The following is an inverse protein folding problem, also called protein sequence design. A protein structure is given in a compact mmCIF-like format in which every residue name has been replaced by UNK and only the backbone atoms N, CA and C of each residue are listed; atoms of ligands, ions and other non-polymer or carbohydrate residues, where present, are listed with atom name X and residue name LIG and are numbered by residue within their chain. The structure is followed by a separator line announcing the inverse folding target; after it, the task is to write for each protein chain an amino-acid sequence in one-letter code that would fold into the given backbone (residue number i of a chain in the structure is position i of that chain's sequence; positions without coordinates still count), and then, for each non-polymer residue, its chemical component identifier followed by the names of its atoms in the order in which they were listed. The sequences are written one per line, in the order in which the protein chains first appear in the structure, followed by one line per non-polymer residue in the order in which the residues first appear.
data_IF_377754199875
#
_entry.id   IF_377754199875
#
_cell.length_a   1.000
_cell.length_b   1.000
_cell.length_c   1.000
_cell.angle_alpha   90.00
_cell.angle_beta   90.00
_cell.angle_gamma   90.00
#
_symmetry.space_group_name_H-M   'P 1'
#
loop_
_entity.id
_entity.type
_entity.pdbx_description
1 polymer ?
#
# COMPACT_ATOMS: atom_id res chain seq x y z
N UNK A 1 4.25 -24.20 -3.94
CA UNK A 1 4.16 -24.79 -2.78
C UNK A 1 5.87 -24.57 -2.66
N UNK A 2 6.46 -23.63 -1.83
CA UNK A 2 7.64 -23.70 -1.78
C UNK A 2 7.67 -23.74 -0.13
N UNK A 3 8.67 -25.22 0.38
CA UNK A 3 8.32 -25.30 1.94
C UNK A 3 9.48 -23.95 2.46
N UNK A 4 9.01 -22.65 2.93
CA UNK A 4 9.81 -21.58 3.74
C UNK A 4 10.02 -22.37 5.07
N UNK A 5 10.98 -22.62 5.16
CA UNK A 5 11.66 -22.90 6.68
C UNK A 5 11.28 -21.80 7.58
N UNK A 6 10.58 -21.34 8.70
CA UNK A 6 10.46 -20.25 8.85
C UNK A 6 11.75 -20.04 9.84
N UNK A 7 12.04 -18.56 9.45
CA UNK A 7 13.36 -18.28 9.76
C UNK A 7 13.02 -17.77 10.91
N UNK A 8 13.82 -18.06 11.83
CA UNK A 8 14.02 -18.08 13.31
C UNK A 8 14.93 -16.31 13.86
N UNK A 9 14.34 -15.59 14.60
CA UNK A 9 15.17 -14.47 14.98
C UNK A 9 16.52 -14.56 15.57
N UNK A 10 17.77 -14.09 15.01
CA UNK A 10 19.09 -14.38 15.70
C UNK A 10 19.20 -13.22 16.62
N UNK A 11 20.20 -13.70 17.67
CA UNK A 11 20.40 -13.03 18.71
C UNK A 11 21.16 -11.59 18.52
N UNK A 12 21.37 -11.60 17.23
CA UNK A 12 22.22 -10.23 16.75
C UNK A 12 20.97 -9.36 16.14
N UNK A 13 20.60 -8.55 16.67
CA UNK A 13 19.75 -7.47 16.03
C UNK A 13 19.68 -6.90 14.91
N UNK A 14 20.83 -6.79 14.07
CA UNK A 14 21.30 -6.15 12.80
C UNK A 14 21.16 -7.22 12.02
N UNK A 15 21.29 -8.47 12.15
CA UNK A 15 20.80 -9.85 11.36
C UNK A 15 19.41 -9.35 11.08
N UNK A 16 18.30 -9.24 12.24
CA UNK A 16 17.09 -9.53 12.10
C UNK A 16 16.47 -7.99 11.02
N UNK A 17 17.63 -6.82 11.93
CA UNK A 17 17.02 -5.75 10.62
C UNK A 17 16.96 -5.66 9.40
N UNK A 18 18.04 -7.12 9.02
CA UNK A 18 18.39 -6.92 7.47
C UNK A 18 17.60 -8.05 6.94
N UNK A 19 17.18 -8.68 7.26
CA UNK A 19 15.93 -9.62 6.79
C UNK A 19 14.81 -9.15 6.57
N UNK A 20 14.38 -8.15 7.68
CA UNK A 20 13.04 -7.11 7.65
C UNK A 20 13.16 -6.24 6.47
N UNK A 21 14.46 -5.16 6.73
CA UNK A 21 14.79 -4.52 5.20
C UNK A 21 14.57 -5.00 4.07
N UNK A 22 15.23 -5.89 3.92
CA UNK A 22 15.48 -7.40 2.37
C UNK A 22 14.04 -7.66 2.28
N UNK A 23 13.14 -8.15 3.19
CA UNK A 23 11.37 -8.35 2.31
C UNK A 23 10.97 -6.74 2.68
N UNK A 24 10.92 -5.70 3.47
CA UNK A 24 10.21 -4.33 2.80
C UNK A 24 11.29 -3.79 1.85
N UNK A 25 12.01 -4.06 1.08
CA UNK A 25 12.38 -3.68 0.19
C UNK A 25 11.56 -2.69 -0.60
N UNK A 26 11.49 -1.50 -1.17
CA UNK A 26 11.00 -0.99 -2.09
C UNK A 26 9.53 -0.50 -1.64
N UNK A 27 9.92 -0.35 -0.02
CA UNK A 27 8.05 0.18 0.94
C UNK A 27 8.72 1.37 1.80
N UNK A 28 8.37 2.40 0.70
CA UNK A 28 8.59 3.69 1.80
C UNK A 28 8.05 3.89 3.23
N UNK A 29 6.57 3.33 3.06
CA UNK A 29 5.83 3.27 4.41
C UNK A 29 6.64 2.68 5.32
N UNK A 30 7.36 1.90 5.39
CA UNK A 30 7.92 0.82 6.67
C UNK A 30 9.04 1.46 6.88
N UNK A 31 8.52 1.87 8.98
CA UNK A 31 9.42 2.93 9.09
C UNK A 31 9.95 1.85 10.11
N UNK A 32 12.02 1.66 10.00
CA UNK A 32 12.44 1.01 10.93
C UNK A 32 13.33 2.59 11.82
N UNK A 33 12.66 2.75 13.45
CA UNK A 33 13.20 3.30 13.86
C UNK A 33 13.76 3.14 15.25
N UNK A 34 15.27 3.05 15.29
CA UNK A 34 16.38 2.44 15.69
C UNK A 34 16.19 3.30 17.63
N UNK A 35 16.61 3.28 18.79
CA UNK A 35 16.32 3.45 19.75
C UNK A 35 17.39 2.50 21.03
N UNK A 36 17.05 2.97 22.32
CA UNK A 36 18.01 2.46 23.29
C UNK A 36 17.24 2.07 24.30
N UNK A 37 16.60 0.20 24.91
CA UNK A 37 16.44 0.41 26.13
C UNK A 37 17.39 0.07 27.52
N UNK A 38 17.98 1.29 27.54
CA UNK A 38 19.11 1.37 28.93
C UNK A 38 20.04 1.08 28.04
N UNK A 39 20.85 0.01 28.30
CA UNK A 39 21.81 0.06 27.12
C UNK A 39 21.93 -0.81 26.36
N UNK A 40 20.29 -1.66 26.04
CA UNK A 40 20.63 -2.61 24.99
C UNK A 40 19.87 -1.68 23.73
N UNK A 41 20.81 -1.82 22.59
CA UNK A 41 19.94 -1.73 21.54
C UNK A 41 19.05 -2.21 21.30
N UNK A 42 17.71 -1.28 20.82
CA UNK A 42 16.04 -1.94 20.14
C UNK A 42 15.82 -1.33 18.96
N UNK A 43 15.05 -1.63 18.04
CA UNK A 43 14.43 -1.04 17.06
C UNK A 43 12.65 -1.32 16.85
N UNK A 44 12.01 -0.52 16.55
CA UNK A 44 10.13 -0.47 16.28
C UNK A 44 10.60 -0.79 15.18
N UNK A 45 9.78 -1.74 13.93
CA UNK A 45 9.05 -1.67 12.55
C UNK A 45 7.67 -1.53 12.64
N UNK A 46 7.33 -0.57 11.90
CA UNK A 46 5.54 -0.60 11.58
C UNK A 46 5.54 -0.15 10.54
N UNK A 47 3.96 0.22 10.06
CA UNK A 47 4.01 1.14 9.03
C UNK A 47 3.56 2.33 8.91
N UNK A 48 3.89 3.36 8.50
CA UNK A 48 3.00 4.65 8.66
C UNK A 48 1.84 4.53 8.07
N UNK A 49 1.26 5.61 8.67
CA UNK A 49 -0.44 5.97 8.26
C UNK A 49 -0.96 4.16 8.92
N UNK A 50 -0.78 3.10 9.36
CA UNK A 50 -1.27 2.33 9.82
C UNK A 50 -1.18 1.80 11.65
N UNK A 51 -0.38 2.86 11.70
CA UNK A 51 -0.36 2.90 13.54
C UNK A 51 -0.22 4.10 14.13
N UNK A 52 -0.58 3.88 15.22
CA UNK A 52 -0.56 5.67 15.93
C UNK A 52 0.56 6.12 16.75
N UNK A 53 1.31 7.12 15.87
CA UNK A 53 2.29 7.48 16.48
C UNK A 53 2.70 7.98 17.51
N UNK A 54 1.38 8.60 18.16
CA UNK A 54 1.61 9.31 19.88
C UNK A 54 1.10 8.16 20.90
N UNK A 55 1.03 6.97 20.36
CA UNK A 55 0.71 5.81 21.52
C UNK A 55 2.34 5.23 20.90
N UNK A 56 2.87 4.69 20.15
CA UNK A 56 4.33 4.68 20.29
C UNK A 56 4.96 5.68 20.82
N UNK A 57 4.74 7.09 20.83
CA UNK A 57 5.99 7.88 21.87
C UNK A 57 5.39 7.45 23.35
N UNK A 58 4.14 7.72 23.46
CA UNK A 58 4.08 7.08 25.53
C UNK A 58 3.99 6.25 25.54
N UNK A 59 3.61 4.66 24.68
CA UNK A 59 3.73 3.38 25.45
C UNK A 59 5.43 2.46 25.18
N UNK A 60 5.82 3.06 24.45
CA UNK A 60 7.18 2.57 23.90
C UNK A 60 8.29 3.75 24.31
N UNK A 61 8.07 5.09 23.75
CA UNK A 61 9.53 5.75 24.17
C UNK A 61 9.67 6.25 25.30
N UNK A 62 8.51 6.97 25.95
CA UNK A 62 8.78 7.73 26.81
C UNK A 62 8.87 6.58 28.00
N UNK A 63 8.51 5.24 28.20
CA UNK A 63 8.91 4.50 29.24
C UNK A 63 10.33 3.95 29.28
N UNK A 64 11.31 3.91 28.17
CA UNK A 64 11.87 3.79 27.56
C UNK A 64 13.22 4.65 28.20
N UNK A 65 12.68 5.84 28.11
CA UNK A 65 13.88 6.96 28.51
C UNK A 65 13.95 7.17 30.13
N UNK A 66 12.83 6.85 30.66
CA UNK A 66 12.94 6.93 32.08
C UNK A 66 13.78 5.79 32.99
N UNK A 67 13.46 4.84 32.04
CA UNK A 67 14.34 3.58 32.38
C UNK A 67 16.09 3.95 32.31
N UNK A 68 16.61 4.38 31.10
CA UNK A 68 17.83 4.72 31.21
C UNK A 68 18.35 5.52 32.46
N UNK A 69 17.65 5.78 33.59
CA UNK A 69 18.25 5.66 34.89
C UNK A 69 18.61 4.99 35.64
N UNK A 70 18.55 3.76 35.33
CA UNK A 70 18.34 2.48 35.99
C UNK A 70 19.90 1.61 35.65
N UNK A 71 20.87 1.36 35.88
CA UNK A 71 22.20 0.82 35.97
C UNK A 71 21.82 -0.18 35.48
N UNK A 72 21.56 -1.37 34.38
CA UNK A 72 21.08 -2.93 33.80
C UNK A 72 21.13 -2.56 32.40
N UNK A 73 21.16 -3.78 32.25
CA UNK A 73 20.79 -4.33 30.69
C UNK A 73 19.17 -4.82 30.79
N UNK A 74 18.46 -3.92 30.24
CA UNK A 74 16.77 -4.37 29.97
C UNK A 74 16.82 -5.77 29.34
N UNK A 75 16.09 -6.29 29.74
CA UNK A 75 15.86 -7.79 28.76
C UNK A 75 14.30 -7.64 28.30
N UNK A 76 13.55 -8.46 27.62
CA UNK A 76 12.92 -8.10 26.68
C UNK A 76 11.04 -8.37 27.80
N UNK A 77 11.43 -9.20 28.73
CA UNK A 77 10.40 -9.83 30.28
C UNK A 77 10.55 -8.84 30.57
N UNK A 78 11.77 -7.69 31.34
CA UNK A 78 11.02 -6.73 32.15
C UNK A 78 10.76 -5.87 31.34
N UNK A 79 11.17 -5.23 29.95
CA UNK A 79 9.69 -4.73 29.09
C UNK A 79 8.31 -4.75 29.54
N UNK A 80 8.30 -5.71 28.99
CA UNK A 80 6.82 -6.40 28.98
C UNK A 80 6.35 -5.72 30.75
N UNK A 81 7.33 -6.30 31.28
CA UNK A 81 6.39 -5.97 33.17
C UNK A 81 6.01 -4.37 33.18
N UNK A 82 6.89 -3.50 32.35
CA UNK A 82 6.79 -1.79 32.42
C UNK A 82 5.66 -1.52 31.14
N UNK A 83 5.06 -2.21 30.45
CA UNK A 83 4.27 -1.97 29.45
C UNK A 83 2.69 -1.60 29.77
N UNK A 84 2.33 -0.50 29.71
CA UNK A 84 0.64 -0.39 30.53
C UNK A 84 -0.02 -0.94 29.20
N UNK A 85 0.78 -1.45 28.40
CA UNK A 85 -0.22 -1.77 27.29
C UNK A 85 -1.30 -3.60 27.40
N UNK A 86 -2.40 -3.40 26.84
CA UNK A 86 -3.07 -4.87 27.49
C UNK A 86 -3.11 -5.99 26.82
N UNK A 87 -2.64 -5.56 25.43
CA UNK A 87 -2.15 -6.90 24.63
C UNK A 87 -0.88 -6.97 23.54
N UNK A 88 -0.34 -7.72 24.25
CA UNK A 88 1.18 -7.88 23.05
C UNK A 88 1.16 -9.09 23.27
N UNK A 89 2.03 -10.09 21.66
CA UNK A 89 2.38 -11.18 21.34
C UNK A 89 3.61 -11.47 21.23
N UNK A 90 4.44 -12.42 21.85
CA UNK A 90 5.97 -12.59 21.61
C UNK A 90 5.74 -13.50 20.39
N UNK A 91 6.81 -13.32 19.78
CA UNK A 91 6.83 -13.72 18.32
C UNK A 91 7.83 -14.57 18.10
N UNK A 92 8.17 -15.67 17.40
CA UNK A 92 9.49 -16.82 17.56
C UNK A 92 9.83 -16.70 16.48
N UNK A 93 9.54 -16.28 14.81
CA UNK A 93 9.49 -16.09 13.91
C UNK A 93 9.58 -14.89 12.84
N UNK A 94 10.42 -14.81 11.76
CA UNK A 94 10.20 -13.39 11.09
C UNK A 94 8.89 -13.28 10.34
N UNK A 95 8.36 -14.61 10.17
CA UNK A 95 7.42 -14.35 9.04
C UNK A 95 5.93 -14.12 9.70
N UNK A 96 6.43 -14.35 11.88
CA UNK A 96 5.26 -13.92 12.26
C UNK A 96 4.99 -12.59 12.23
N UNK A 97 6.40 -11.73 12.76
CA UNK A 97 6.59 -10.27 12.34
C UNK A 97 6.10 -9.65 11.05
N UNK A 98 6.15 -10.35 10.51
CA UNK A 98 5.47 -9.84 8.60
C UNK A 98 4.25 -9.70 8.90
N UNK A 99 3.59 -10.48 9.34
CA UNK A 99 2.32 -10.51 9.51
C UNK A 99 1.75 -9.95 10.43
N UNK A 100 2.36 -9.61 11.48
CA UNK A 100 1.98 -8.58 12.46
C UNK A 100 1.88 -7.26 11.70
N UNK A 101 3.10 -7.33 11.35
CA UNK A 101 3.37 -5.87 10.57
C UNK A 101 2.22 -5.49 9.66
N UNK A 102 1.90 -6.36 9.26
CA UNK A 102 1.53 -6.25 7.44
C UNK A 102 -0.76 -6.11 8.78
N UNK A 103 -0.46 -6.37 9.57
CA UNK A 103 -1.77 -6.21 10.66
C UNK A 103 -2.03 -4.63 11.41
N UNK A 104 -0.62 -3.63 10.60
CA UNK A 104 -0.64 -2.80 11.27
C UNK A 104 -0.09 -2.02 12.25
N UNK A 105 0.54 -3.65 13.34
CA UNK A 105 1.08 -3.72 15.08
C UNK A 105 2.43 -3.12 14.54
N UNK A 106 2.93 -3.01 15.99
CA UNK A 106 4.34 -2.53 15.84
C UNK A 106 5.05 -3.36 16.60
N UNK A 107 6.14 -3.94 15.46
CA UNK A 107 7.10 -5.26 16.39
C UNK A 107 8.45 -4.53 16.66
N UNK A 108 8.93 -4.69 17.80
CA UNK A 108 10.20 -4.59 18.97
C UNK A 108 10.73 -5.39 18.91
N UNK A 109 12.06 -5.28 18.06
CA UNK A 109 12.61 -6.10 18.39
C UNK A 109 14.54 -5.68 19.13
N UNK A 110 14.99 -6.78 20.05
CA UNK A 110 16.07 -5.98 20.89
C UNK A 110 17.28 -6.71 20.83
N UNK A 111 18.25 -6.03 21.11
CA UNK A 111 19.64 -6.68 20.91
C UNK A 111 20.23 -7.78 21.83
N UNK A 112 20.60 -9.27 21.30
CA UNK A 112 20.84 -10.03 22.49
C UNK A 112 19.06 -11.24 22.97
N UNK A 113 18.42 -10.88 21.94
CA UNK A 113 17.12 -11.48 22.19
C UNK A 113 16.46 -12.27 20.80
N UNK A 114 16.30 -13.65 21.02
CA UNK A 114 15.78 -14.61 20.13
C UNK A 114 14.11 -14.42 19.43
N UNK A 115 13.42 -13.39 20.08
CA UNK A 115 12.56 -13.28 20.13
C UNK A 115 11.92 -12.12 19.84
N UNK A 116 10.24 -11.21 19.39
CA UNK A 116 10.52 -10.28 18.79
C UNK A 116 8.91 -10.14 19.81
N UNK A 117 8.63 -8.83 19.60
CA UNK A 117 7.12 -8.56 20.32
C UNK A 117 6.27 -7.87 19.33
N UNK A 118 5.25 -8.36 19.20
CA UNK A 118 4.11 -7.49 18.52
C UNK A 118 3.63 -6.78 19.71
N UNK A 119 2.97 -5.13 19.95
CA UNK A 119 2.22 -4.28 20.35
C UNK A 119 0.93 -3.62 19.58
N UNK A 120 0.24 -3.89 20.05
CA UNK A 120 -1.76 -3.67 19.17
C UNK A 120 -1.54 -2.36 19.27
N UNK A 121 -0.92 -1.38 18.53
CA UNK A 121 -1.14 0.02 18.39
C UNK A 121 -1.40 0.55 17.13
N UNK A 122 -2.44 -0.51 16.52
CA UNK A 122 -2.82 0.24 15.03
C UNK A 122 -3.74 1.20 15.47
N UNK A 123 -3.75 2.03 14.13
CA UNK A 123 -4.23 3.26 14.29
C UNK A 123 -5.76 2.83 13.25
N UNK A 124 -6.83 3.36 13.77
CA UNK A 124 -8.24 3.32 12.24
C UNK A 124 -8.57 4.67 12.07
N UNK A 125 -7.80 5.72 11.15
CA UNK A 125 -8.73 6.93 10.79
C UNK A 125 -10.08 6.24 10.25
N UNK A 126 -11.21 6.24 11.09
CA UNK A 126 -12.24 6.24 10.74
C UNK A 126 -13.60 7.48 10.09
N UNK A 127 -12.60 8.79 10.94
CA UNK A 127 -13.63 9.50 10.78
C UNK A 127 -13.43 10.62 9.25
N UNK A 128 -12.70 10.08 8.29
CA UNK A 128 -13.06 11.60 7.18
C UNK A 128 -13.06 10.44 5.67
N UNK A 129 -13.38 9.16 5.68
CA UNK A 129 -13.38 8.35 4.69
C UNK A 129 -15.01 8.36 4.19
N UNK A 130 -15.26 9.30 3.06
CA UNK A 130 -16.32 9.48 2.50
C UNK A 130 -16.56 8.27 1.45
N UNK A 131 -17.94 8.39 0.73
CA UNK A 131 -18.25 7.37 -0.07
C UNK A 131 -17.67 8.01 -1.64
N UNK A 132 -17.28 7.46 -2.58
CA UNK A 132 -16.32 8.32 -3.78
C UNK A 132 -17.68 9.02 -4.31
N UNK A 133 -17.74 9.81 -4.93
CA UNK A 133 -18.65 10.91 -5.43
C UNK A 133 -18.99 10.63 -7.13
N UNK A 134 -17.68 10.37 -7.70
CA UNK A 134 -17.51 9.41 -8.70
C UNK A 134 -17.88 8.10 -9.22
N UNK A 135 -17.86 7.34 -8.17
CA UNK A 135 -17.84 5.93 -8.24
C UNK A 135 -19.06 5.04 -6.96
N UNK A 136 -20.48 6.07 -6.87
CA UNK A 136 -20.80 5.57 -6.01
C UNK A 136 -21.55 3.77 -6.47
N UNK A 137 -21.41 2.77 -5.42
CA UNK A 137 -22.45 1.45 -6.28
C UNK A 137 -23.22 1.05 -5.19
N UNK A 138 -24.47 0.22 -5.86
CA UNK A 138 -25.03 -0.65 -5.43
C UNK A 138 -24.20 -1.82 -4.16
N UNK A 139 -23.32 -2.39 -4.60
CA UNK A 139 -23.09 -3.43 -3.99
C UNK A 139 -21.38 -3.17 -3.62
N UNK A 140 -20.46 -3.74 -2.46
CA UNK A 140 -19.32 -3.12 -2.50
C UNK A 140 -18.43 -2.46 -1.33
N UNK A 141 -17.73 -2.41 -1.35
CA UNK A 141 -16.80 -1.22 -0.69
C UNK A 141 -17.32 -0.21 -0.89
N UNK A 142 -17.75 0.74 -0.02
CA UNK A 142 -18.20 2.20 -0.31
C UNK A 142 -16.93 3.15 0.14
N UNK A 143 -15.62 2.71 0.52
CA UNK A 143 -14.39 3.77 1.22
C UNK A 143 -14.43 4.28 -0.44
N UNK A 144 -13.74 5.25 -0.22
CA UNK A 144 -12.95 6.74 -1.18
C UNK A 144 -11.69 7.15 -1.00
N UNK A 145 -10.85 7.03 -1.98
CA UNK A 145 -9.58 7.48 -1.22
C UNK A 145 -10.09 9.31 -1.36
N UNK A 146 -9.22 10.07 -0.70
CA UNK A 146 -9.10 11.21 0.03
C UNK A 146 -8.00 11.95 -0.67
N UNK A 147 -7.59 13.57 -0.40
CA UNK A 147 -6.31 14.18 -1.20
C UNK A 147 -5.13 13.73 -0.14
N UNK A 148 -5.25 13.29 0.75
CA UNK A 148 -4.03 12.80 1.64
C UNK A 148 -3.58 11.18 1.34
N UNK A 149 -2.29 11.49 0.65
CA UNK A 149 -1.61 10.55 0.31
C UNK A 149 -1.01 9.14 1.19
N UNK A 150 -0.87 9.19 2.39
CA UNK A 150 -0.75 8.64 3.00
C UNK A 150 -1.89 7.97 4.01
N UNK A 151 -2.87 8.40 3.60
CA UNK A 151 -4.04 7.80 4.25
C UNK A 151 -5.10 6.95 2.73
N UNK A 152 -4.38 7.33 1.60
CA UNK A 152 -4.54 6.43 0.71
C UNK A 152 -3.83 5.24 0.62
N UNK A 153 -2.52 5.45 0.85
CA UNK A 153 -1.75 4.48 1.16
C UNK A 153 -1.92 3.01 2.01
N UNK A 154 -2.40 4.20 3.07
CA UNK A 154 -2.83 2.84 4.47
C UNK A 154 -4.21 1.92 4.17
N UNK A 155 -5.15 2.91 3.28
CA UNK A 155 -6.42 2.40 2.47
C UNK A 155 -5.71 0.73 1.83
N UNK A 156 -5.03 1.19 0.92
CA UNK A 156 -4.29 -0.32 0.21
C UNK A 156 -3.55 -1.19 1.09
N UNK A 157 -2.78 -0.71 1.69
CA UNK A 157 -2.01 -1.71 2.34
C UNK A 157 -2.97 -2.27 3.69
N UNK A 158 -4.24 -1.92 3.98
CA UNK A 158 -5.43 -2.28 4.62
C UNK A 158 -5.65 -4.04 4.13
N UNK A 159 -5.83 -3.30 2.83
CA UNK A 159 -6.77 -4.57 1.64
C UNK A 159 -5.78 -5.88 1.32
N UNK A 160 -4.10 -5.19 0.99
CA UNK A 160 -3.29 -6.10 0.60
C UNK A 160 -1.73 -6.15 1.80
N UNK A 161 -1.82 -6.57 2.93
CA UNK A 161 -0.98 -6.81 3.71
C UNK A 161 0.79 -7.46 3.20
N UNK A 162 0.40 -8.06 2.28
CA UNK A 162 1.75 -8.66 1.96
C UNK A 162 2.95 -8.08 1.42
N UNK A 163 4.02 -7.87 2.21
CA UNK A 163 5.50 -7.52 1.96
C UNK A 163 5.53 -7.45 0.44
N UNK A 164 5.20 -8.11 -0.26
CA UNK A 164 5.67 -8.18 -1.56
C UNK A 164 4.58 -7.33 -2.49
N UNK A 165 3.85 -6.47 -1.31
CA UNK A 165 3.32 -4.93 -1.94
C UNK A 165 4.54 -4.07 -1.94
N UNK A 166 4.56 -3.49 -3.18
CA UNK A 166 5.57 -2.59 -3.05
C UNK A 166 4.99 -1.04 -3.29
N UNK A 167 5.85 -0.14 -2.83
CA UNK A 167 5.35 1.37 -2.84
C UNK A 167 6.51 2.00 -2.56
N UNK A 168 7.00 2.61 -4.38
CA UNK A 168 7.71 3.38 -3.69
C UNK A 168 7.55 4.70 -4.31
N UNK A 169 8.19 5.95 -3.62
CA UNK A 169 8.00 6.87 -3.53
C UNK A 169 8.63 8.07 -4.31
N UNK A 170 8.26 8.71 -5.00
CA UNK A 170 9.09 9.76 -6.01
C UNK A 170 8.96 11.29 -5.85
N UNK A 171 9.41 12.50 -5.58
CA UNK A 171 8.78 13.92 -5.67
C UNK A 171 9.20 14.34 -7.28
N UNK A 172 8.01 15.32 -7.65
CA UNK A 172 7.88 15.55 -9.02
C UNK A 172 7.90 16.90 -8.91
N UNK A 173 8.02 17.90 -10.03
CA UNK A 173 7.42 19.77 -9.45
C UNK A 173 8.35 20.28 -9.29
N UNK A 174 9.02 21.25 -9.55
CA UNK A 174 10.19 22.39 -9.61
C UNK A 174 9.81 23.26 -8.38
N UNK A 175 8.77 23.48 -7.94
CA UNK A 175 7.90 24.31 -6.91
C UNK A 175 7.15 23.37 -6.29
N UNK A 176 6.31 22.82 -6.60
CA UNK A 176 5.12 22.07 -5.50
C UNK A 176 5.81 21.09 -5.01
N UNK A 177 7.14 20.10 -5.60
CA UNK A 177 7.77 18.62 -4.61
C UNK A 177 6.50 18.04 -4.47
N UNK A 178 5.75 17.90 -5.48
CA UNK A 178 4.43 16.96 -5.09
C UNK A 178 5.12 15.16 -5.25
N UNK A 179 4.55 14.85 -3.81
CA UNK A 179 4.72 13.09 -3.86
C UNK A 179 4.38 12.06 -4.56
N UNK A 180 4.77 11.48 -5.15
CA UNK A 180 3.67 10.67 -5.99
C UNK A 180 4.62 8.71 -5.25
N UNK A 181 3.29 8.03 -5.24
CA UNK A 181 3.83 6.68 -4.93
C UNK A 181 3.13 5.42 -5.84
N UNK A 182 4.00 4.76 -6.55
CA UNK A 182 3.96 3.32 -7.71
C UNK A 182 3.82 2.37 -6.64
N UNK A 183 2.64 1.80 -6.72
CA UNK A 183 2.36 0.62 -6.19
C UNK A 183 2.35 -0.65 -6.90
N UNK A 184 2.89 -1.52 -6.68
CA UNK A 184 2.78 -2.67 -6.97
C UNK A 184 2.88 -4.14 -6.66
N UNK A 185 2.65 -5.26 -6.79
CA UNK A 185 2.87 -6.37 -6.40
C UNK A 185 4.08 -7.31 -6.92
N UNK A 186 4.94 -7.28 -6.30
CA UNK A 186 6.34 -8.32 -6.96
C UNK A 186 5.81 -9.57 -7.09
N UNK A 187 6.36 -10.12 -7.87
CA UNK A 187 5.99 -11.24 -8.30
C UNK A 187 4.88 -11.77 -9.32
N UNK A 188 3.95 -10.73 -8.87
CA UNK A 188 2.53 -10.59 -9.95
C UNK A 188 2.78 -9.92 -11.39
N UNK A 189 3.13 -8.82 -10.97
CA UNK A 189 3.67 -7.84 -12.15
C UNK A 189 4.54 -7.95 -13.48
N UNK A 190 4.99 -7.34 -14.09
CA UNK A 190 5.75 -7.59 -15.16
C UNK A 190 6.92 -6.62 -14.99
N UNK A 191 8.24 -6.78 -13.95
CA UNK A 191 8.87 -5.77 -13.80
C UNK A 191 9.42 -4.84 -14.84
N UNK A 192 9.06 -5.05 -16.44
CA UNK A 192 9.37 -4.20 -17.40
C UNK A 192 8.59 -2.85 -16.86
N UNK A 193 7.24 -2.91 -17.26
CA UNK A 193 6.39 -1.89 -17.06
C UNK A 193 6.77 -1.12 -14.91
N UNK A 194 6.98 -1.59 -14.44
CA UNK A 194 7.67 -0.71 -13.26
C UNK A 194 8.74 -0.04 -13.74
N UNK A 195 9.56 -0.37 -14.43
CA UNK A 195 11.11 0.32 -14.67
C UNK A 195 10.53 1.51 -15.79
N UNK A 196 9.06 1.26 -16.64
CA UNK A 196 9.01 1.99 -17.80
C UNK A 196 8.42 3.01 -17.14
N UNK A 197 7.10 2.71 -15.63
CA UNK A 197 6.80 4.35 -15.14
C UNK A 197 7.43 4.84 -14.68
N UNK A 198 8.67 4.13 -13.82
CA UNK A 198 9.19 4.65 -13.40
C UNK A 198 10.30 6.05 -14.01
N UNK A 199 10.61 5.25 -15.49
CA UNK A 199 11.82 5.78 -16.41
C UNK A 199 10.40 7.20 -16.87
N UNK A 200 9.17 7.08 -16.94
CA UNK A 200 8.47 8.48 -17.47
C UNK A 200 8.31 8.84 -16.51
N UNK A 201 8.15 8.81 -15.36
CA UNK A 201 7.83 9.76 -14.12
C UNK A 201 9.10 10.32 -13.89
N UNK A 202 10.21 9.89 -14.00
CA UNK A 202 11.69 10.57 -13.64
C UNK A 202 12.09 11.46 -14.61
N UNK A 203 11.32 11.77 -16.20
CA UNK A 203 11.92 12.79 -16.97
C UNK A 203 10.81 13.68 -17.04
N UNK A 204 9.50 13.68 -16.21
CA UNK A 204 8.61 14.92 -16.37
C UNK A 204 9.37 16.42 -15.48
N UNK A 205 9.35 17.38 -16.03
CA UNK A 205 10.56 18.61 -15.59
C UNK A 205 9.20 19.27 -16.14
N UNK A 206 8.15 19.73 -14.95
CA UNK A 206 7.53 20.97 -14.67
C UNK A 206 6.99 21.73 -13.59
N UNK A 207 6.89 23.06 -13.51
CA UNK A 207 6.77 23.66 -12.33
C UNK A 207 5.84 23.13 -10.90
N UNK A 208 5.26 22.62 -11.45
CA UNK A 208 4.18 22.10 -10.51
C UNK A 208 3.48 21.22 -10.99
N UNK A 209 2.34 19.82 -10.01
CA UNK A 209 1.36 19.16 -10.09
C UNK A 209 -0.13 19.57 -9.05
N UNK A 210 -0.95 20.00 -9.95
CA UNK A 210 -1.97 20.20 -9.35
C UNK A 210 -2.75 18.93 -9.56
N UNK A 211 -3.04 18.18 -10.37
CA UNK A 211 -4.34 16.88 -10.97
C UNK A 211 -3.17 16.12 -10.97
N UNK A 212 -3.96 14.82 -10.93
CA UNK A 212 -3.44 14.16 -11.73
C UNK A 212 -3.62 13.16 -12.86
N UNK A 213 -4.83 13.54 -13.56
CA UNK A 213 -4.39 14.06 -15.12
C UNK A 213 -3.75 14.72 -15.95
N UNK A 214 -2.39 15.85 -15.12
CA UNK A 214 -1.37 16.03 -15.53
C UNK A 214 -0.44 14.99 -15.89
N UNK A 215 -0.48 14.21 -14.50
CA UNK A 215 0.57 12.63 -14.66
C UNK A 215 0.26 11.92 -15.58
N UNK A 216 -1.35 11.67 -15.70
CA UNK A 216 -1.71 11.27 -16.92
C UNK A 216 -1.43 11.42 -18.39
N UNK A 217 -1.66 12.37 -18.65
CA UNK A 217 -0.90 12.80 -19.96
C UNK A 217 0.46 12.87 -20.25
N UNK A 218 1.26 13.29 -19.19
CA UNK A 218 2.82 12.93 -19.31
C UNK A 218 3.23 11.87 -19.34
N UNK A 219 2.65 10.63 -19.10
CA UNK A 219 3.01 9.38 -19.01
C UNK A 219 2.58 8.38 -20.02
N UNK A 220 1.36 8.70 -20.75
CA UNK A 220 0.64 8.27 -21.66
C UNK A 220 2.12 7.60 -22.65
N UNK A 221 1.48 6.69 -23.84
CA UNK A 221 2.56 6.18 -24.63
C UNK A 221 1.82 6.95 -26.26
N UNK A 222 0.64 7.27 -26.45
CA UNK A 222 -0.19 7.74 -27.29
C UNK A 222 -0.96 8.73 -27.03
N UNK A 223 -0.38 9.74 -26.72
CA UNK A 223 -1.53 11.15 -26.45
C UNK A 223 -2.57 11.13 -27.56
N UNK A 224 -2.21 11.41 -28.36
CA UNK A 224 -3.35 11.46 -29.69
C UNK A 224 -4.65 10.33 -29.72
N UNK A 225 -4.17 9.08 -28.92
CA UNK A 225 -5.47 8.12 -28.80
C UNK A 225 -6.69 8.57 -28.59
N UNK A 226 -7.91 8.32 -28.76
CA UNK A 226 -9.14 8.46 -28.20
C UNK A 226 -9.43 7.73 -27.06
N UNK A 227 -9.20 6.78 -26.98
CA UNK A 227 -8.78 5.92 -25.37
C UNK A 227 -8.10 6.21 -24.57
N UNK A 228 -8.32 6.36 -23.33
CA UNK A 228 -7.07 6.65 -21.93
C UNK A 228 -6.17 5.84 -22.04
N UNK A 229 -5.13 5.71 -22.01
CA UNK A 229 -4.24 4.60 -21.38
C UNK A 229 -3.98 4.04 -19.69
N UNK A 230 -4.37 4.78 -19.23
CA UNK A 230 -4.33 4.51 -17.99
C UNK A 230 -6.14 4.19 -17.00
N UNK A 231 -6.38 3.80 -16.24
CA UNK A 231 -7.96 3.98 -15.84
C UNK A 231 -7.76 4.91 -14.48
N UNK A 232 -8.20 5.93 -14.22
CA UNK A 232 -8.96 6.62 -12.92
C UNK A 232 -9.90 5.98 -12.38
N UNK A 233 -9.52 5.67 -10.40
CA UNK A 233 -10.20 5.47 -10.09
C UNK A 233 -10.43 6.14 -8.52
N UNK A 234 -11.38 6.38 -7.78
CA UNK A 234 -11.01 6.72 -6.23
C UNK A 234 -11.11 5.66 -5.21
N UNK A 235 -11.38 4.44 -5.69
CA UNK A 235 -11.24 3.40 -5.25
C UNK A 235 -10.38 2.40 -4.64
N UNK A 236 -10.03 2.57 -3.45
CA UNK A 236 -8.78 1.50 -2.87
C UNK A 236 -9.47 0.24 -3.17
N UNK A 237 -10.60 -0.62 -3.59
CA UNK A 237 -10.61 -1.88 -4.06
C UNK A 237 -10.60 -2.36 -5.22
N UNK A 238 -10.98 -1.02 -5.94
CA UNK A 238 -10.60 -1.33 -7.59
C UNK A 238 -8.78 -1.24 -7.42
N UNK A 239 -7.98 -0.44 -6.96
CA UNK A 239 -6.49 -0.76 -6.85
C UNK A 239 -6.04 -2.11 -6.76
N UNK A 240 -6.78 -2.49 -5.01
CA UNK A 240 -6.83 -3.62 -4.46
C UNK A 240 -6.49 -4.86 -5.79
N UNK A 241 -7.63 -4.90 -6.57
CA UNK A 241 -7.94 -5.98 -7.19
C UNK A 241 -6.93 -5.64 -8.81
N UNK A 242 -6.84 -4.47 -9.12
CA UNK A 242 -5.89 -4.71 -10.35
C UNK A 242 -4.26 -4.62 -10.31
N UNK A 243 -4.03 -4.38 -8.70
CA UNK A 243 -2.12 -5.03 -8.31
C UNK A 243 -2.48 -6.15 -8.31
N UNK A 244 -3.60 -7.07 -8.18
CA UNK A 244 -3.61 -8.44 -7.54
C UNK A 244 -3.54 -9.10 -9.46
N UNK A 245 -4.26 -8.21 -10.24
CA UNK A 245 -4.07 -8.95 -11.56
C UNK A 245 -2.72 -8.37 -12.57
N UNK A 246 -1.62 -7.90 -12.03
CA UNK A 246 -0.49 -7.97 -12.17
C UNK A 246 -0.32 -6.41 -12.79
N UNK A 247 -0.97 -5.16 -12.46
CA UNK A 247 -0.93 -3.78 -12.98
C UNK A 247 -0.79 -2.78 -11.87
N UNK A 248 0.11 -1.72 -12.13
CA UNK A 248 0.41 -0.60 -11.10
C UNK A 248 -0.25 0.41 -10.89
N UNK A 249 -0.39 0.63 -9.47
CA UNK A 249 -0.84 1.69 -9.49
C UNK A 249 -0.25 3.00 -9.13
N UNK A 250 -0.52 4.38 -9.53
CA UNK A 250 -0.06 5.76 -8.89
C UNK A 250 -1.08 6.38 -8.20
N UNK A 251 -0.34 6.83 -6.74
CA UNK A 251 -1.28 7.49 -6.46
C UNK A 251 -0.38 9.45 -6.05
N UNK A 252 -1.37 10.02 -6.41
CA UNK A 252 -0.98 11.29 -5.97
C UNK A 252 -1.35 12.51 -4.97
N UNK A 253 -0.17 12.76 -4.05
CA UNK A 253 -0.10 13.94 -3.32
C UNK A 253 -1.41 14.84 -3.80
N UNK A 254 -2.77 15.18 -2.63
CA UNK A 254 -3.20 16.06 -3.14
C UNK A 254 -4.59 15.87 -4.31
N UNK A 255 -4.65 14.99 -4.16
CA UNK A 255 -5.86 14.86 -5.37
C UNK A 255 -6.47 12.82 -4.92
N UNK A 256 -7.92 12.81 -4.75
CA UNK A 256 -8.83 11.63 -4.37
C UNK A 256 -8.87 10.87 -5.40
N UNK A 257 -7.89 10.91 -6.82
CA UNK A 257 -8.01 9.79 -7.63
C UNK A 257 -6.88 9.13 -8.00
N UNK A 258 -6.63 7.81 -8.09
CA UNK A 258 -5.62 6.93 -8.05
C UNK A 258 -5.68 6.51 -9.74
N UNK A 259 -4.38 6.69 -10.35
CA UNK A 259 -3.86 6.18 -12.06
C UNK A 259 -3.64 4.39 -11.71
N UNK A 260 -3.84 3.74 -12.59
CA UNK A 260 -3.88 2.26 -13.15
C UNK A 260 -3.38 1.92 -14.68
N UNK A 261 -2.01 1.38 -14.45
CA UNK A 261 -1.68 1.19 -15.74
C UNK A 261 -1.03 -0.17 -15.96
N UNK A 262 -0.91 -1.21 -17.11
CA UNK A 262 -1.59 -0.14 -18.62
C UNK A 262 -3.10 -0.33 -17.94
N UNK A 263 -4.04 0.53 -18.72
CA UNK A 263 -5.40 0.15 -18.90
C UNK A 263 -5.50 -0.23 -20.93
N UNK A 264 -6.46 -0.80 -21.09
CA UNK A 264 -7.14 -0.94 -22.49
C UNK A 264 -8.63 -0.81 -22.47
N UNK A 265 -8.59 -0.44 -23.62
CA UNK A 265 -10.14 -0.78 -24.47
C UNK A 265 -11.47 -1.21 -23.38
N UNK A 266 -11.15 -2.90 -23.25
CA UNK A 266 -11.81 -3.51 -22.43
C UNK A 266 -11.83 -3.19 -20.84
N UNK A 267 -10.63 -2.59 -20.21
CA UNK A 267 -10.55 -2.28 -19.19
C UNK A 267 -12.10 -1.38 -18.60
N UNK A 268 -12.22 -0.30 -19.87
CA UNK A 268 -13.25 0.61 -18.99
C UNK A 268 -15.05 -0.23 -19.81
N UNK A 269 -14.79 -1.69 -20.50
CA UNK A 269 -16.03 -2.71 -20.53
C UNK A 269 -15.65 -3.46 -19.32
N UNK A 270 -15.60 -3.10 -18.23
CA UNK A 270 -15.68 -3.96 -16.97
C UNK A 270 -15.82 -2.86 -15.61
N UNK A 271 -16.78 -3.44 -14.99
CA UNK A 271 -17.27 -2.61 -13.59
C UNK A 271 -17.12 -3.33 -12.61
N UNK A 272 -16.28 -2.31 -11.53
CA UNK A 272 -15.80 -3.18 -9.54
C UNK A 272 -17.07 -3.87 -9.64
N UNK A 273 -18.05 -4.29 -10.01
CA UNK A 273 -19.51 -4.40 -9.43
C UNK A 273 -19.20 -6.24 -10.09
N UNK A 274 -18.72 -6.46 -11.20
CA UNK A 274 -18.56 -7.43 -12.11
C UNK A 274 -17.19 -8.56 -10.93
N UNK A 275 -16.58 -7.84 -10.13
CA UNK A 275 -16.06 -8.58 -9.05
C UNK A 275 -16.70 -8.94 -7.87
N UNK A 276 -17.69 -8.62 -7.35
CA UNK A 276 -18.89 -9.08 -6.61
C UNK A 276 -20.37 -9.53 -6.63
N UNK A 277 -19.91 -9.81 -7.94
CA UNK A 277 -21.21 -11.10 -8.53
C UNK A 277 -20.22 -12.17 -8.79
N UNK A 278 -21.55 -13.31 -8.61
CA UNK A 278 -21.08 -14.61 -8.81
C UNK A 278 -20.34 -14.76 -10.19
N UNK A 279 -19.22 -15.27 -10.18
CA UNK A 279 -18.17 -15.03 -11.64
C UNK A 279 -18.93 -15.16 -13.04
N UNK A 280 -20.13 -16.64 -12.79
CA UNK A 280 -21.03 -16.91 -14.23
C UNK A 280 -21.71 -15.75 -14.44
N UNK A 281 -22.67 -14.87 -13.35
CA UNK A 281 -23.19 -13.74 -13.44
C UNK A 281 -22.23 -12.47 -14.36
N UNK A 282 -21.36 -12.10 -13.26
CA UNK A 282 -20.68 -11.21 -13.85
C UNK A 282 -19.67 -11.06 -15.10
N UNK A 283 -19.87 -12.62 -15.75
CA UNK A 283 -19.15 -12.97 -17.13
C UNK A 283 -20.58 -12.64 -18.20
N UNK A 284 -21.54 -12.76 -17.93
CA UNK A 284 -22.43 -12.94 -18.72
C UNK A 284 -23.09 -11.22 -18.90
N UNK A 285 -22.99 -10.29 -18.16
CA UNK A 285 -22.89 -9.03 -17.92
C UNK A 285 -21.69 -8.70 -18.99
N UNK A 286 -20.71 -9.14 -18.39
CA UNK A 286 -19.31 -8.87 -19.46
C UNK A 286 -19.47 -9.60 -20.71
N UNK A 287 -20.37 -9.83 -21.23
CA UNK A 287 -20.63 -10.70 -22.42
C UNK A 287 -21.36 -9.84 -23.44
N UNK A 288 -22.76 -9.46 -22.49
CA UNK A 288 -23.49 -8.91 -22.88
C UNK A 288 -23.11 -7.16 -22.98
N UNK A 289 -22.42 -6.63 -22.32
CA UNK A 289 -21.54 -5.11 -22.40
C UNK A 289 -20.77 -5.26 -23.66
N UNK A 290 -19.86 -6.12 -23.82
CA UNK A 290 -19.36 -6.41 -25.25
C UNK A 290 -20.32 -6.91 -26.70
N UNK A 291 -21.80 -7.09 -26.28
CA UNK A 291 -22.28 -7.20 -27.45
C UNK A 291 -23.11 -6.26 -27.93
N UNK A 292 -23.73 -5.29 -26.94
CA UNK A 292 -24.19 -3.97 -27.04
C UNK A 292 -23.35 -2.62 -27.75
N UNK A 293 -21.80 -2.87 -27.42
CA UNK A 293 -20.55 -2.26 -27.79
C UNK A 293 -20.74 -2.13 -29.33
N UNK A 294 -20.59 -3.68 -29.45
CA UNK A 294 -20.32 -3.70 -30.91
C UNK A 294 -22.07 -3.50 -31.44
N UNK A 295 -22.89 -3.91 -31.41
CA UNK A 295 -24.11 -3.54 -31.59
C UNK A 295 -23.77 -1.69 -32.05
N UNK A 296 -23.65 -0.76 -31.01
CA UNK A 296 -23.58 0.40 -30.84
C UNK A 296 -23.06 1.10 -32.08
N UNK A 297 -21.71 0.52 -32.13
CA UNK A 297 -20.42 0.79 -33.18
C UNK A 297 -21.38 0.66 -34.34
N UNK A 298 -21.63 -0.66 -35.06
CA UNK A 298 -22.12 -0.80 -35.95
C UNK A 298 -23.08 -0.62 -36.58
N UNK A 299 -24.25 -0.58 -35.59
CA UNK A 299 -25.45 -0.42 -35.93
C UNK A 299 -26.26 0.65 -36.55
N UNK A 300 -25.46 2.02 -36.54
CA UNK A 300 -26.24 2.66 -37.23
C UNK A 300 -25.49 3.28 -38.66
N UNK A 301 -23.95 2.78 -38.73
CA UNK A 301 -23.97 2.14 -40.23
C UNK A 301 -24.63 1.46 -40.98
N UNK A 302 -24.85 0.48 -40.50
CA UNK A 302 -25.65 -0.59 -40.98
C UNK A 302 -27.41 -0.70 -40.99
N UNK A 303 -27.92 0.26 -40.38
CA UNK A 303 -29.20 0.53 -40.49
C UNK A 303 -29.20 1.94 -42.32
N UNK A 304 -28.29 2.86 -42.24
CA UNK A 304 -28.15 3.75 -43.35
C UNK A 304 -27.68 2.91 -44.56
N UNK A 305 -27.41 1.63 -44.06
CA UNK A 305 -26.54 1.21 -45.66
C UNK A 305 -27.74 0.06 -46.54
N UNK A 306 -29.22 -0.10 -45.66
CA UNK A 306 -30.27 -0.48 -45.97
C UNK A 306 -31.42 0.41 -46.59
#
# INVERSE_FOLDING_TARGET
MQTNEDVIFSARLQENISHLKERYADCFDVVFHDFSCGQTPAVIVYFMGLTDSDMINRYILEPTLKQLSEDGGITLGDFCKCLPVSSYTMLQTMDQAVMEIGDGNVVLLMDGEERAISLYLSKWEQRSITEPEAESVVRGPREGFIETLMVNVSMIRRKLKSPELKMKSIRIGRFSQTEIVVAFVSGIIDSSLVTEIESRLSRINIDGILESGMIEELIEDNPYSPFPQLQTTERPDVVAANLLEGRAAILIEGTPIALIAPATIFTFLQSPEDHYQRYYIGTAIRWLRYFFAFIALIGPSFYVAI
#
